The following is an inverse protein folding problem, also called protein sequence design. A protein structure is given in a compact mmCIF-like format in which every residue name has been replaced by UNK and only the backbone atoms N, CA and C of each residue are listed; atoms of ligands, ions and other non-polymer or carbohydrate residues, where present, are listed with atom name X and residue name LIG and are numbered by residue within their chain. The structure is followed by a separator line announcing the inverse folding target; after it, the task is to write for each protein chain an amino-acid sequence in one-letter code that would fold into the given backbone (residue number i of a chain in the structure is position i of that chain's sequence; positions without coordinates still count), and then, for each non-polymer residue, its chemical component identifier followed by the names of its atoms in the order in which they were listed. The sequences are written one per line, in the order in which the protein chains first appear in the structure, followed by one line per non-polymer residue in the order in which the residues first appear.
data_IF_392499127456
#
_entry.id   IF_392499127456
#
_cell.length_a   1.000
_cell.length_b   1.000
_cell.length_c   1.000
_cell.angle_alpha   90.00
_cell.angle_beta   90.00
_cell.angle_gamma   90.00
#
_symmetry.space_group_name_H-M   'P 1'
#
loop_
_entity.id
_entity.type
_entity.pdbx_description
1 polymer ?
#
# COMPACT_ATOMS: atom_id res chain seq x y z
N UNK A 1 -19.67 9.59 -2.39
CA UNK A 1 -18.82 8.19 -2.52
C UNK A 1 -17.86 9.05 -0.49
N UNK A 2 -17.96 8.78 0.76
CA UNK A 2 -17.32 9.22 1.18
C UNK A 2 -15.91 8.80 1.05
N UNK A 3 -14.68 10.06 1.83
CA UNK A 3 -13.56 10.01 1.30
C UNK A 3 -12.69 8.42 2.00
N UNK A 4 -13.38 8.12 3.05
CA UNK A 4 -12.77 6.49 4.27
C UNK A 4 -13.30 5.50 3.16
N UNK A 5 -14.42 5.17 2.29
CA UNK A 5 -14.73 4.75 1.14
C UNK A 5 -13.97 4.27 0.14
N UNK A 6 -13.35 5.62 -0.53
CA UNK A 6 -12.08 5.89 -1.27
C UNK A 6 -10.47 5.33 -0.57
N UNK A 7 -10.68 5.30 0.60
CA UNK A 7 -9.19 5.02 1.32
C UNK A 7 -9.75 3.58 1.54
N UNK A 8 -10.44 2.82 1.84
CA UNK A 8 -10.60 1.63 2.10
C UNK A 8 -10.51 0.49 0.95
N UNK A 9 -11.39 1.24 0.02
CA UNK A 9 -10.65 0.71 -1.24
C UNK A 9 -9.66 0.26 -1.85
N UNK A 10 -8.72 1.81 -1.72
CA UNK A 10 -7.44 1.65 -2.52
C UNK A 10 -6.41 0.60 -1.33
N UNK A 11 -7.00 0.68 -0.41
CA UNK A 11 -6.25 -0.67 1.17
C UNK A 11 -6.25 -1.67 0.13
N UNK A 12 -7.87 -1.92 0.37
CA UNK A 12 -8.06 -3.54 -1.09
C UNK A 12 -6.73 -4.14 -2.12
N UNK A 13 -6.97 -3.04 -2.86
CA UNK A 13 -6.28 -3.19 -4.12
C UNK A 13 -4.92 -3.66 -3.83
N UNK A 14 -4.26 -2.50 -2.56
CA UNK A 14 -2.66 -2.59 -2.79
C UNK A 14 -2.71 -3.65 -1.77
N UNK A 15 -3.64 -4.44 -1.22
CA UNK A 15 -3.21 -5.77 -0.35
C UNK A 15 -3.38 -6.48 -1.60
N UNK A 16 -4.19 -6.93 -2.61
CA UNK A 16 -4.29 -7.82 -3.30
C UNK A 16 -3.15 -8.03 -4.64
N UNK A 17 -2.49 -6.40 -4.67
CA UNK A 17 -1.24 -6.30 -5.54
C UNK A 17 0.21 -7.24 -4.75
N UNK A 18 0.39 -6.55 -3.73
CA UNK A 18 1.34 -7.13 -2.24
C UNK A 18 0.92 -8.68 -2.53
N UNK A 19 -0.29 -9.27 -2.32
CA UNK A 19 -0.58 -10.55 -2.55
C UNK A 19 0.67 -11.06 -3.58
N UNK A 20 0.43 -11.00 -4.74
CA UNK A 20 0.06 -10.97 -5.91
C UNK A 20 1.96 -10.65 -6.08
N UNK A 21 2.21 -10.12 -5.79
CA UNK A 21 4.05 -9.65 -5.30
C UNK A 21 4.89 -10.76 -4.83
N UNK A 22 3.80 -10.69 -3.66
CA UNK A 22 5.15 -12.04 -2.51
C UNK A 22 4.86 -12.83 -3.29
N UNK A 23 3.84 -13.46 -4.29
CA UNK A 23 4.04 -14.79 -4.82
C UNK A 23 4.75 -14.81 -5.75
N UNK A 24 5.36 -13.57 -6.74
CA UNK A 24 6.34 -13.58 -7.56
C UNK A 24 7.67 -13.60 -6.93
N UNK A 25 7.88 -12.68 -6.14
CA UNK A 25 9.01 -12.67 -4.57
C UNK A 25 9.72 -13.88 -4.65
N UNK A 26 8.74 -14.88 -4.21
CA UNK A 26 9.48 -15.87 -4.05
C UNK A 26 10.48 -16.63 -5.10
N UNK A 27 10.25 -16.01 -6.08
CA UNK A 27 10.60 -16.79 -7.44
C UNK A 27 11.80 -15.49 -8.02
N UNK A 28 11.96 -14.26 -7.07
CA UNK A 28 13.09 -13.51 -7.40
C UNK A 28 14.01 -13.30 -7.03
N UNK A 29 14.90 -12.78 -7.75
CA UNK A 29 15.88 -11.96 -7.38
C UNK A 29 16.05 -11.45 -6.02
N UNK A 30 17.37 -11.57 -5.41
CA UNK A 30 17.46 -10.56 -4.13
C UNK A 30 17.29 -9.61 -4.23
N UNK A 31 17.76 -8.57 -5.37
CA UNK A 31 17.31 -7.12 -5.78
C UNK A 31 15.91 -6.38 -5.57
N UNK A 32 14.90 -7.49 -6.13
CA UNK A 32 13.55 -7.50 -6.06
C UNK A 32 12.90 -7.47 -4.66
N UNK A 33 13.32 -8.88 -3.58
CA UNK A 33 13.17 -8.78 -2.46
C UNK A 33 13.58 -7.43 -1.71
N UNK A 34 14.81 -7.09 -1.99
CA UNK A 34 15.18 -5.32 -1.11
C UNK A 34 14.30 -4.29 -1.23
N UNK A 35 13.80 -4.68 -2.94
CA UNK A 35 12.67 -3.53 -3.14
C UNK A 35 11.40 -2.96 -2.94
N UNK A 36 11.11 -4.86 -2.89
CA UNK A 36 9.52 -4.82 -1.64
C UNK A 36 9.98 -4.63 -0.73
N UNK A 37 10.73 -5.06 0.46
CA UNK A 37 10.78 -4.62 1.53
C UNK A 37 10.81 -2.91 2.01
N UNK A 38 11.41 -2.41 0.84
CA UNK A 38 11.23 -1.12 1.06
C UNK A 38 9.66 -0.58 0.69
N UNK A 39 8.83 -1.35 0.36
CA UNK A 39 7.30 -1.30 -0.46
C UNK A 39 6.67 -1.49 1.22
N UNK A 40 7.47 -2.81 1.61
CA UNK A 40 6.50 -2.94 2.93
C UNK A 40 6.66 -2.23 4.08
N UNK A 41 7.73 -1.35 4.06
CA UNK A 41 7.64 -0.36 5.01
C UNK A 41 6.28 0.74 5.03
N UNK A 42 6.62 0.80 3.72
CA UNK A 42 5.29 2.09 3.19
C UNK A 42 3.98 1.50 3.63
N UNK A 43 3.83 0.20 3.32
CA UNK A 43 2.34 -0.69 3.47
C UNK A 43 2.36 -0.84 5.10
N UNK A 44 3.06 -0.97 6.07
CA UNK A 44 2.93 -0.86 7.23
C UNK A 44 2.56 0.87 7.87
N UNK A 45 2.95 1.29 7.49
CA UNK A 45 2.70 2.96 7.55
C UNK A 45 1.40 3.41 7.27
N UNK A 46 1.27 2.88 5.97
CA UNK A 46 -0.20 2.96 4.68
C UNK A 46 -1.54 2.33 6.00
N UNK A 47 -0.95 1.20 6.10
CA UNK A 47 -2.27 0.00 7.06
C UNK A 47 -2.19 0.71 8.64
N UNK A 48 -0.94 1.52 9.42
CA UNK A 48 -1.63 2.29 10.65
C UNK A 48 -2.43 3.08 10.27
N UNK A 49 -2.38 4.02 9.17
CA UNK A 49 -2.92 5.41 9.02
C UNK A 49 -4.46 4.73 8.44
N UNK A 50 -4.54 3.53 7.86
CA UNK A 50 -5.53 3.03 7.69
C UNK A 50 -6.61 2.75 8.78
N UNK A 51 -6.22 2.24 9.66
CA UNK A 51 -6.34 1.80 10.85
C UNK A 51 -6.82 2.82 11.62
N UNK A 52 -6.55 3.93 11.84
CA UNK A 52 -6.74 5.38 12.45
C UNK A 52 -7.81 6.04 11.71
N UNK A 53 -7.82 6.13 10.26
CA UNK A 53 -9.10 6.62 9.60
C UNK A 53 -10.37 5.63 9.87
N UNK A 54 -10.00 4.51 10.43
CA UNK A 54 -11.34 3.40 10.39
C UNK A 54 -11.47 3.59 11.82
N UNK A 55 -10.63 4.03 12.52
CA UNK A 55 -11.39 4.27 13.91
C UNK A 55 -12.24 5.51 14.20
N UNK A 56 -13.72 5.45 14.02
CA UNK A 56 -14.26 6.29 14.18
C UNK A 56 -14.11 6.83 15.56
N UNK A 57 -13.62 6.76 16.71
CA UNK A 57 -13.38 7.44 18.13
C UNK A 57 -12.01 8.51 17.36
N UNK A 58 -11.04 8.58 16.70
CA UNK A 58 -10.51 9.12 16.39
C UNK A 58 -11.23 10.47 15.50
N UNK A 59 -10.85 11.50 15.62
CA UNK A 59 -11.22 12.60 14.99
C UNK A 59 -10.64 12.62 14.10
N UNK A 60 -10.28 12.40 12.54
CA UNK A 60 -9.66 11.97 11.20
C UNK A 60 -10.08 13.37 10.01
N UNK A 61 -9.41 14.10 10.04
CA UNK A 61 -9.48 15.20 9.53
C UNK A 61 -9.16 14.90 8.02
N UNK A 62 -9.63 15.92 7.02
CA UNK A 62 -9.59 14.99 5.67
C UNK A 62 -8.34 15.26 5.18
N UNK A 63 -7.29 15.93 5.88
CA UNK A 63 -5.83 16.28 5.78
C UNK A 63 -5.15 15.20 5.97
N UNK A 64 -5.84 14.14 6.94
CA UNK A 64 -5.25 12.76 7.54
C UNK A 64 -5.20 11.60 6.38
N UNK A 65 -6.78 11.45 5.93
CA UNK A 65 -7.18 11.03 4.89
C UNK A 65 -6.13 10.78 3.53
N UNK A 66 -6.30 12.64 3.45
CA UNK A 66 -5.10 13.13 1.88
C UNK A 66 -4.12 12.44 2.01
N UNK A 67 -3.23 12.38 3.35
CA UNK A 67 -1.89 12.11 3.49
C UNK A 67 -1.73 10.34 3.31
N UNK A 68 -3.18 9.97 4.05
CA UNK A 68 -2.78 8.36 3.55
C UNK A 68 -3.15 7.88 2.29
N UNK A 69 -3.97 8.68 1.58
CA UNK A 69 -4.07 8.20 0.50
C UNK A 69 -3.18 8.34 -0.98
N UNK A 70 -2.05 9.24 -0.59
CA UNK A 70 -0.59 10.11 -1.02
C UNK A 70 0.35 8.88 -0.95
N UNK A 71 0.12 8.39 0.44
CA UNK A 71 1.10 6.96 0.74
C UNK A 71 0.68 5.40 0.03
N UNK A 72 -0.53 5.43 -0.34
CA UNK A 72 -1.20 4.85 -0.78
C UNK A 72 -0.63 4.62 -2.34
N UNK A 73 -0.76 5.93 -2.86
CA UNK A 73 -0.51 5.50 -3.99
C UNK A 73 1.34 5.87 -4.48
N UNK A 74 2.02 5.96 -3.15
CA UNK A 74 3.24 5.64 -3.52
C UNK A 74 3.32 4.39 -3.26
N UNK A 75 2.76 3.25 -2.61
CA UNK A 75 3.18 2.42 -2.35
C UNK A 75 2.76 2.21 -3.61
N UNK A 76 1.51 2.32 -4.29
CA UNK A 76 1.25 1.84 -5.44
C UNK A 76 1.94 1.58 -6.51
N UNK A 77 2.41 2.78 -6.81
CA UNK A 77 3.92 3.22 -7.84
C UNK A 77 5.16 1.71 -7.61
N UNK A 78 5.22 1.87 -6.34
CA UNK A 78 6.30 1.09 -5.94
C UNK A 78 6.09 -0.20 -5.98
N UNK A 79 5.05 -0.60 -6.07
CA UNK A 79 4.56 -2.37 -6.40
C UNK A 79 4.26 -2.31 -8.20
N UNK A 80 3.83 -1.49 -8.64
CA UNK A 80 3.90 -1.43 -10.01
C UNK A 80 5.31 -1.72 -10.54
N UNK A 81 5.83 -0.87 -10.26
CA UNK A 81 7.70 -1.11 -10.49
C UNK A 81 8.42 -2.78 -10.12
N UNK A 82 8.06 -2.51 -9.18
CA UNK A 82 8.34 -4.11 -8.83
C UNK A 82 7.95 -5.44 -9.16
N UNK A 83 6.42 -5.45 -10.09
CA UNK A 83 5.67 -6.34 -10.52
C UNK A 83 6.42 -6.24 -12.29
N UNK A 84 6.68 -4.66 -12.35
CA UNK A 84 7.19 -5.10 -14.05
C UNK A 84 8.43 -5.62 -14.20
N UNK A 85 9.36 -5.36 -12.90
CA UNK A 85 10.23 -5.96 -12.72
C UNK A 85 10.97 -7.61 -12.53
N UNK A 86 9.62 -7.75 -12.19
CA UNK A 86 9.52 -9.48 -12.01
C UNK A 86 8.85 -10.16 -13.28
N UNK A 87 8.35 -9.22 -14.46
CA UNK A 87 7.64 -9.93 -15.10
C UNK A 87 8.35 -9.92 -16.54
N UNK A 88 9.40 -9.42 -16.43
CA UNK A 88 10.80 -8.81 -17.50
C UNK A 88 11.68 -10.24 -17.90
#
# INVERSE_FOLDING_TARGET
MSLSQDFDHLLEKLNTERESLQLKLHLASMDAKDEFAEAEQLWQQFKSKASEIADESIETSEDYIAKAQVVGEELKAAYQRISQRLTE
#
